data_IF_527712920719
#
_entry.id   IF_527712920719
#
_cell.length_a   1.000
_cell.length_b   1.000
_cell.length_c   1.000
_cell.angle_alpha   90.00
_cell.angle_beta   90.00
_cell.angle_gamma   90.00
#
_symmetry.space_group_name_H-M   'P 1'
#
loop_
_entity.id
_entity.type
_entity.pdbx_description
1 polymer ?
#
# COMPACT_ATOMS: atom_id res chain seq x y z
N UNK A 1 1.59 2.10 -3.33
CA UNK A 1 0.61 2.12 -3.60
C UNK A 1 0.17 1.88 -5.22
N UNK A 2 -0.43 0.65 -5.76
CA UNK A 2 -0.56 0.92 -6.97
C UNK A 2 -2.00 0.64 -7.25
N UNK A 3 -2.37 1.25 -8.69
CA UNK A 3 -3.57 1.54 -9.31
C UNK A 3 -3.60 0.57 -10.26
N UNK A 4 -4.86 -0.18 -9.96
CA UNK A 4 -5.69 -1.17 -11.38
C UNK A 4 -6.50 -1.01 -11.94
N UNK A 5 -6.96 -0.97 -13.04
CA UNK A 5 -8.60 -0.94 -13.52
C UNK A 5 -8.54 -2.65 -13.83
N UNK A 6 -9.71 -3.41 -13.92
CA UNK A 6 -9.93 -4.72 -13.82
C UNK A 6 -11.35 -4.33 -14.81
N UNK A 7 -11.41 -4.89 -16.32
CA UNK A 7 -12.60 -5.17 -17.06
C UNK A 7 -12.13 -7.17 -17.84
N UNK A 8 -13.40 -7.21 -17.08
CA UNK A 8 -13.62 -8.67 -17.08
C UNK A 8 -12.17 -10.11 -16.58
N UNK A 9 -11.55 -10.27 -17.44
CA UNK A 9 -10.29 -10.69 -16.91
C UNK A 9 -8.79 -10.42 -17.17
N UNK A 10 -8.78 -8.89 -17.81
CA UNK A 10 -8.05 -8.13 -18.06
C UNK A 10 -7.32 -7.27 -16.88
N UNK A 11 -6.57 -7.20 -16.63
CA UNK A 11 -5.69 -6.42 -15.73
C UNK A 11 -4.78 -5.28 -16.10
N UNK A 12 -5.13 -3.90 -15.79
CA UNK A 12 -4.43 -2.78 -16.44
C UNK A 12 -3.85 -2.11 -15.32
N UNK A 13 -2.49 -1.59 -15.77
CA UNK A 13 -2.04 -0.50 -14.19
C UNK A 13 -2.13 0.73 -15.09
N UNK A 14 -2.63 1.45 -13.84
CA UNK A 14 -3.01 3.02 -14.02
C UNK A 14 -2.01 3.49 -13.62
N UNK A 15 -1.24 3.40 -12.32
CA UNK A 15 0.17 4.61 -11.99
C UNK A 15 0.26 3.79 -10.81
N UNK A 16 1.56 3.80 -10.55
CA UNK A 16 2.13 3.18 -9.07
C UNK A 16 2.98 4.43 -8.21
N UNK A 17 2.43 5.05 -7.42
CA UNK A 17 2.55 5.75 -6.10
C UNK A 17 3.89 4.93 -5.01
N UNK A 18 5.39 5.76 -4.75
CA UNK A 18 6.35 4.92 -4.22
C UNK A 18 6.18 5.98 -3.29
N UNK A 19 4.63 5.85 -2.39
CA UNK A 19 4.84 6.49 -0.71
C UNK A 19 3.59 6.06 -0.53
N UNK A 20 3.25 6.55 0.79
CA UNK A 20 2.13 6.01 1.65
C UNK A 20 0.96 6.71 0.73
N UNK A 21 -0.50 5.89 0.81
CA UNK A 21 -1.44 6.65 -0.28
C UNK A 21 -2.28 7.08 1.20
N UNK A 22 -3.64 7.77 0.79
CA UNK A 22 -4.73 8.00 1.77
C UNK A 22 -5.07 7.06 2.24
N UNK A 23 -5.07 5.61 1.81
CA UNK A 23 -5.95 4.30 2.13
C UNK A 23 -5.09 3.69 3.62
N UNK A 24 -3.73 3.88 3.37
CA UNK A 24 -3.10 3.13 4.74
C UNK A 24 -3.67 3.34 5.97
N UNK A 25 -4.11 4.26 6.81
CA UNK A 25 -4.98 4.01 7.23
C UNK A 25 -6.37 3.24 7.70
N UNK A 26 -6.60 2.95 7.22
CA UNK A 26 -7.74 2.40 7.28
C UNK A 26 -7.56 0.94 6.46
N UNK A 27 -6.97 0.75 5.98
CA UNK A 27 -6.11 -0.93 5.54
C UNK A 27 -5.56 -1.09 6.79
N UNK A 28 -4.50 -0.27 7.70
CA UNK A 28 -4.16 -0.61 9.21
C UNK A 28 -4.97 -1.04 9.91
N UNK A 29 -6.24 -0.61 9.97
CA UNK A 29 -6.99 -1.06 11.00
C UNK A 29 -7.76 -1.98 10.43
N UNK A 30 -8.41 -2.26 8.98
CA UNK A 30 -8.81 -3.33 8.45
C UNK A 30 -8.14 -4.61 9.21
N UNK A 31 -7.11 -4.86 8.46
CA UNK A 31 -6.37 -6.01 8.93
C UNK A 31 -5.23 -6.31 9.96
N UNK A 32 -5.66 -5.36 11.16
CA UNK A 32 -5.19 -5.26 12.78
C UNK A 32 -3.50 -5.28 12.14
N UNK A 33 -2.93 -4.22 11.37
CA UNK A 33 -1.40 -4.26 11.24
C UNK A 33 -0.79 -3.10 11.21
N UNK A 34 0.16 -2.57 11.82
CA UNK A 34 1.19 -1.63 11.90
C UNK A 34 1.96 -1.16 10.93
N UNK A 35 1.00 -1.09 9.73
CA UNK A 35 1.95 -1.13 8.38
C UNK A 35 2.39 0.02 8.40
N UNK A 36 2.36 0.92 8.60
CA UNK A 36 2.73 2.44 8.53
C UNK A 36 4.12 2.43 9.60
N UNK A 37 4.38 2.19 10.48
CA UNK A 37 4.93 1.74 11.93
C UNK A 37 5.85 0.77 11.17
N UNK A 38 5.73 -0.26 10.38
CA UNK A 38 6.65 -1.41 9.50
C UNK A 38 7.38 -0.76 8.21
N UNK A 39 7.00 0.14 7.72
CA UNK A 39 7.67 0.49 6.86
C UNK A 39 8.77 1.99 7.27
N UNK A 40 8.23 2.26 8.50
CA UNK A 40 9.32 3.75 8.82
C UNK A 40 10.12 2.77 9.35
N UNK A 41 10.23 1.67 10.15
CA UNK A 41 11.10 1.21 10.74
C UNK A 41 12.24 0.55 9.33
N UNK A 42 11.38 0.09 8.76
CA UNK A 42 12.19 -0.08 7.62
C UNK A 42 13.33 0.69 6.70
N UNK A 43 12.47 1.91 6.36
CA UNK A 43 13.02 3.26 6.17
C UNK A 43 14.46 3.68 6.56
N UNK A 44 14.25 3.68 8.07
CA UNK A 44 15.39 3.53 9.06
C UNK A 44 16.54 2.45 9.28
N UNK A 45 16.15 1.63 8.55
CA UNK A 45 17.33 0.17 8.41
C UNK A 45 17.30 -0.02 9.71
N UNK A 46 15.98 -0.60 10.47
CA UNK A 46 16.11 -1.73 11.46
C UNK A 46 15.24 -3.10 10.96
N UNK A 47 16.02 -3.83 11.60
CA UNK A 47 15.99 -5.53 11.17
C UNK A 47 14.14 -6.19 11.93
#
# INVERSE_FOLDING_TARGET
>A
NVQFAVKGKDIYLIEVNPRASRTVPFVAKATDSAIAAIAARLMAGEP
#
